data_IF_580789000651
#
_entry.id   IF_580789000651
#
_cell.length_a   1.000
_cell.length_b   1.000
_cell.length_c   1.000
_cell.angle_alpha   90.00
_cell.angle_beta   90.00
_cell.angle_gamma   90.00
#
_symmetry.space_group_name_H-M   'P 1'
#
loop_
_entity.id
_entity.type
_entity.pdbx_description
1 polymer ?
#
# COMPACT_ATOMS: atom_id res chain seq x y z
N UNK A 1 0.24 0.38 4.49
CA UNK A 1 1.45 0.71 4.04
C UNK A 1 2.12 -0.24 3.35
N UNK A 2 2.43 -0.53 1.87
CA UNK A 2 2.76 -1.19 0.89
C UNK A 2 3.95 -0.93 0.24
N UNK A 3 5.28 -1.08 -0.35
CA UNK A 3 6.20 -0.79 -0.85
C UNK A 3 6.92 -2.41 -1.71
N UNK A 4 7.07 -1.72 -2.87
CA UNK A 4 7.94 -2.59 -4.12
C UNK A 4 8.84 -2.25 -4.81
N UNK A 5 9.31 -2.52 -4.98
CA UNK A 5 10.89 -2.54 -6.09
C UNK A 5 10.68 -2.01 -7.18
N UNK A 6 9.31 -2.65 -7.63
CA UNK A 6 8.92 -2.01 -9.20
C UNK A 6 7.69 -0.94 -9.30
N UNK A 7 7.21 0.01 -10.25
CA UNK A 7 6.31 0.87 -10.88
C UNK A 7 4.88 -0.45 -10.73
N UNK A 8 5.49 -0.81 -11.67
CA UNK A 8 4.23 -1.89 -12.34
C UNK A 8 4.01 -3.04 -11.28
N UNK A 9 4.64 -3.18 -10.37
CA UNK A 9 4.48 -3.80 -9.23
C UNK A 9 3.28 -3.38 -8.38
N UNK A 10 3.85 -2.26 -8.14
CA UNK A 10 2.80 -1.16 -6.87
C UNK A 10 1.89 -0.66 -7.72
N UNK A 11 1.74 -0.27 -8.93
CA UNK A 11 0.52 -0.41 -9.50
C UNK A 11 -0.40 -1.45 -9.43
N UNK A 12 0.21 -2.96 -9.84
CA UNK A 12 -1.02 -3.92 -9.68
C UNK A 12 -1.41 -3.82 -8.15
N UNK A 13 -0.58 -4.38 -7.17
CA UNK A 13 -0.99 -4.39 -6.15
C UNK A 13 -1.30 -3.02 -5.33
N UNK A 14 -1.94 -1.99 -5.80
CA UNK A 14 -2.68 -1.13 -5.28
C UNK A 14 -3.86 -1.13 -5.89
N UNK A 15 -4.20 -2.01 -7.18
CA UNK A 15 -5.35 -2.12 -8.05
C UNK A 15 -6.04 -3.30 -7.32
N UNK A 16 -5.42 -4.24 -7.10
CA UNK A 16 -5.78 -5.62 -6.43
C UNK A 16 -6.25 -5.19 -4.80
N UNK A 17 -5.62 -4.47 -4.10
CA UNK A 17 -5.83 -3.96 -2.96
C UNK A 17 -7.09 -3.20 -2.89
N UNK A 18 -7.44 -2.29 -3.42
CA UNK A 18 -8.54 -1.38 -3.53
C UNK A 18 -10.13 -2.21 -4.13
N UNK A 19 -9.95 -3.21 -4.98
CA UNK A 19 -10.81 -4.11 -5.39
C UNK A 19 -11.19 -5.51 -4.36
N UNK A 20 -10.32 -5.59 -3.56
CA UNK A 20 -10.39 -6.67 -2.38
C UNK A 20 -11.28 -6.19 -1.09
N UNK A 21 -11.58 -5.02 -0.88
CA UNK A 21 -11.80 -4.73 0.50
C UNK A 21 -12.05 -2.79 0.31
N UNK A 22 -13.34 -2.80 1.51
CA UNK A 22 -13.69 -1.04 1.65
C UNK A 22 -12.34 -0.28 1.98
N UNK A 23 -11.55 0.15 1.12
CA UNK A 23 -10.53 0.40 1.74
C UNK A 23 -10.18 2.04 0.59
N UNK A 24 -9.43 3.36 1.38
CA UNK A 24 -9.14 4.63 0.57
C UNK A 24 -7.97 4.34 0.32
N UNK A 25 -7.08 4.44 -0.88
CA UNK A 25 -6.05 4.42 -1.54
C UNK A 25 -5.48 6.35 -1.44
N UNK A 26 -4.91 6.36 -0.13
CA UNK A 26 -4.78 7.67 0.31
C UNK A 26 -3.55 8.58 -0.50
N UNK A 27 -2.81 7.34 -0.82
CA UNK A 27 -1.13 8.24 -1.62
C UNK A 27 -0.71 6.72 -2.21
N UNK A 28 -0.05 7.41 -3.38
CA UNK A 28 0.31 6.62 -4.47
C UNK A 28 1.79 7.09 -5.32
N UNK A 29 2.81 6.65 -4.47
CA UNK A 29 4.42 7.03 -4.85
C UNK A 29 5.07 6.65 -5.57
N UNK A 30 5.16 6.97 -7.44
CA UNK A 30 5.89 6.18 -8.14
C UNK A 30 7.31 7.13 -8.63
N UNK A 31 8.34 6.13 -8.59
CA UNK A 31 9.45 5.93 -9.29
C UNK A 31 10.47 7.08 -8.37
N UNK A 32 9.95 8.47 -8.70
CA UNK A 32 10.89 9.84 -8.79
C UNK A 32 11.43 9.87 -7.11
N UNK A 33 12.50 9.81 -6.90
CA UNK A 33 13.58 10.23 -5.83
C UNK A 33 13.42 8.92 -4.99
N UNK A 34 13.34 7.83 -5.40
CA UNK A 34 12.91 6.85 -4.45
C UNK A 34 13.74 4.90 -5.00
N UNK A 35 14.47 5.90 -6.10
CA UNK A 35 15.17 4.15 -6.71
C UNK A 35 14.24 3.28 -7.73
N UNK A 36 13.35 4.12 -8.29
CA UNK A 36 12.20 2.78 -9.11
C UNK A 36 11.52 2.26 -8.25
N UNK A 37 11.54 2.42 -6.99
CA UNK A 37 10.49 1.92 -6.53
C UNK A 37 8.65 2.04 -6.22
N UNK A 38 8.05 1.84 -6.11
CA UNK A 38 6.38 2.45 -5.91
C UNK A 38 6.20 1.80 -4.30
N UNK A 39 5.69 3.15 -3.77
CA UNK A 39 4.94 2.63 -2.93
C UNK A 39 3.53 3.18 -2.73
N UNK A 40 2.85 2.38 -1.79
CA UNK A 40 1.41 2.83 -1.42
C UNK A 40 0.95 3.13 -0.30
N UNK A 41 -0.49 4.03 0.36
CA UNK A 41 -1.21 4.06 1.38
C UNK A 41 -2.56 3.68 1.60
N UNK A 42 -3.00 3.00 2.53
CA UNK A 42 -4.23 2.71 2.38
C UNK A 42 -4.86 2.85 3.66
N UNK A 43 -6.18 3.49 3.53
CA UNK A 43 -6.78 3.58 4.71
C UNK A 43 -8.14 3.12 5.07
N UNK A 44 -8.90 2.53 5.92
CA UNK A 44 -9.91 1.93 6.15
C UNK A 44 -10.09 1.33 7.91
N UNK A 45 -10.86 0.65 7.47
CA UNK A 45 -11.46 -0.28 9.37
C UNK A 45 -10.21 -1.49 9.33
N UNK A 46 -10.08 -1.81 10.16
CA UNK A 46 -8.93 -2.55 10.75
C UNK A 46 -8.87 -3.60 9.31
N UNK A 47 -9.61 -4.26 9.98
CA UNK A 47 -9.83 -5.65 8.58
C UNK A 47 -9.75 -5.69 7.39
N UNK A 48 -10.64 -4.38 6.92
CA UNK A 48 -10.53 -4.02 5.82
C UNK A 48 -9.29 -3.65 4.79
N UNK A 49 -8.24 -2.73 6.07
CA UNK A 49 -6.91 -2.71 5.67
C UNK A 49 -6.11 -3.88 5.46
N UNK A 50 -6.19 -5.00 6.50
CA UNK A 50 -5.82 -6.53 6.66
C UNK A 50 -6.12 -7.05 4.82
N UNK A 51 -7.11 -7.65 5.28
CA UNK A 51 -7.64 -7.99 3.52
C UNK A 51 -7.00 -7.14 1.88
N UNK A 52 -7.06 -6.09 2.72
CA UNK A 52 -6.74 -5.33 0.73
C UNK A 52 -4.68 -5.27 0.93
N UNK A 53 -4.16 -5.25 2.36
CA UNK A 53 -3.33 -5.85 1.86
C UNK A 53 -2.68 -7.20 1.80
N UNK A 54 -3.04 -7.97 1.82
CA UNK A 54 -3.12 -9.37 1.86
C UNK A 54 -3.32 -10.03 0.12
N UNK A 55 -4.66 -9.50 -0.31
CA UNK A 55 -4.35 -8.97 -1.63
C UNK A 55 -3.81 -8.08 -2.40
N UNK A 56 -2.87 -7.01 -2.04
CA UNK A 56 -1.52 -6.23 -2.38
C UNK A 56 -0.55 -7.53 -2.59
N UNK A 57 -0.29 -8.64 -1.24
CA UNK A 57 0.83 -9.24 -1.56
C UNK A 57 0.50 -10.03 -2.63
N UNK A 58 -0.44 -10.46 -2.73
CA UNK A 58 -0.88 -11.82 -3.66
C UNK A 58 -0.08 -11.48 -5.44
N UNK A 59 -0.64 -9.84 -5.61
CA UNK A 59 -0.33 -9.69 -6.23
C UNK A 59 0.47 -9.23 -7.59
N UNK A 60 1.53 -8.91 -6.04
CA UNK A 60 3.05 -8.10 -6.05
C UNK A 60 3.94 -8.83 -7.09
N UNK A 61 4.01 -10.38 -7.14
CA UNK A 61 4.40 -11.26 -7.90
C UNK A 61 5.80 -11.61 -6.76
N UNK A 62 6.55 -12.86 -7.27
CA UNK A 62 7.87 -13.13 -6.38
C UNK A 62 8.96 -11.97 -6.35
N UNK A 63 9.32 -11.78 -5.10
CA UNK A 63 10.68 -11.29 -4.80
C UNK A 63 10.29 -9.51 -5.16
N UNK A 64 9.02 -8.86 -5.55
CA UNK A 64 8.76 -7.45 -5.76
C UNK A 64 8.30 -6.60 -4.37
N UNK A 65 8.31 -7.41 -3.65
CA UNK A 65 7.67 -6.93 -1.95
C UNK A 65 9.10 -6.59 -1.50
N UNK A 66 8.67 -4.84 -1.15
CA UNK A 66 9.85 -4.33 -0.21
C UNK A 66 9.63 -4.50 1.07
N UNK A 67 8.49 -4.03 1.46
CA UNK A 67 8.12 -4.11 2.85
C UNK A 67 6.90 -3.86 2.64
N UNK A 68 5.87 -4.13 3.84
CA UNK A 68 4.42 -4.01 4.31
C UNK A 68 3.93 -3.62 5.58
N UNK A 69 3.53 -2.76 6.07
CA UNK A 69 3.07 -2.34 7.43
C UNK A 69 1.82 -2.46 7.47
N UNK A 70 0.93 -2.41 8.66
CA UNK A 70 -0.39 -1.90 9.12
C UNK A 70 -0.09 -1.49 10.34
N UNK A 71 -0.83 -0.08 10.52
CA UNK A 71 -0.84 0.31 12.00
C UNK A 71 -2.34 0.70 12.36
N UNK A 72 -2.75 0.26 13.17
CA UNK A 72 -3.85 0.20 13.11
C UNK A 72 -4.52 0.95 14.26
N UNK A 73 -3.86 1.94 14.68
CA UNK A 73 -4.10 3.41 15.56
C UNK A 73 -2.86 3.91 15.68
N UNK A 74 -2.92 4.88 14.41
CA UNK A 74 -1.57 5.88 13.93
C UNK A 74 -1.98 6.99 15.17
N UNK A 75 -0.47 7.66 15.49
CA UNK A 75 -0.68 8.67 16.57
C UNK A 75 -1.32 9.73 15.45
N UNK A 76 -2.18 10.70 16.17
CA UNK A 76 -2.58 11.78 15.57
C UNK A 76 -1.93 13.05 14.93
N UNK A 77 -0.38 12.92 15.13
CA UNK A 77 0.58 13.78 14.09
C UNK A 77 0.30 13.36 12.86
N UNK A 78 0.27 12.27 12.71
CA UNK A 78 0.54 10.98 11.27
C UNK A 78 -0.96 11.68 10.52
N UNK A 79 -2.11 12.52 10.93
CA UNK A 79 -3.45 12.72 10.12
C UNK A 79 -2.83 14.10 9.49
N UNK A 80 -3.19 13.61 8.33
CA UNK A 80 -2.52 14.97 7.21
C UNK A 80 -1.75 14.84 6.52
N UNK A 81 -0.58 14.23 6.93
CA UNK A 81 0.91 14.36 6.19
C UNK A 81 0.81 12.56 5.39
N UNK A 82 0.18 11.73 5.51
CA UNK A 82 -0.18 10.73 4.76
C UNK A 82 -1.33 10.11 4.89
N UNK A 83 -2.44 10.47 5.96
CA UNK A 83 -3.55 9.36 6.06
C UNK A 83 -4.36 10.50 6.42
#
# INVERSE_FOLDING_TARGET
MVELTTVSAALRSADAACKAAEVQLQLLRLARGIGGKGFFILRGELHSVEAAVEAAKEAAGAGTIAGAEIVAAPHGDLRGRAL
#
